data_IF_980332485017
#
_entry.id   IF_980332485017
#
_cell.length_a   1.000
_cell.length_b   1.000
_cell.length_c   1.000
_cell.angle_alpha   90.00
_cell.angle_beta   90.00
_cell.angle_gamma   90.00
#
_symmetry.space_group_name_H-M   'P 1'
#
loop_
_entity.id
_entity.type
_entity.pdbx_description
1 polymer ?
#
# COMPACT_ATOMS: atom_id res chain seq x y z
N UNK A 1 26.21 15.04 22.85
CA UNK A 1 26.12 14.45 21.33
C UNK A 1 24.97 15.17 20.32
N UNK A 2 25.58 14.76 18.81
CA UNK A 2 24.15 16.45 18.26
C UNK A 2 23.15 15.35 18.21
N UNK A 3 22.30 15.26 18.27
CA UNK A 3 21.20 14.22 18.18
C UNK A 3 20.85 14.48 16.35
N UNK A 4 20.55 13.32 15.95
CA UNK A 4 20.36 13.77 13.85
C UNK A 4 19.10 13.96 14.23
N UNK A 5 18.63 15.59 13.38
CA UNK A 5 17.73 16.29 13.53
C UNK A 5 17.40 15.62 11.66
N UNK A 6 16.39 14.88 11.50
CA UNK A 6 16.20 14.79 10.41
C UNK A 6 15.24 15.60 9.66
N UNK A 7 14.50 16.27 10.60
CA UNK A 7 13.10 16.85 9.88
C UNK A 7 13.26 18.78 11.33
N UNK A 8 12.87 19.31 10.21
CA UNK A 8 12.21 20.73 11.49
C UNK A 8 11.66 20.85 11.69
N UNK A 9 12.05 21.09 13.57
CA UNK A 9 11.06 21.07 14.57
C UNK A 9 10.11 22.16 14.39
N UNK A 10 10.04 23.39 13.44
CA UNK A 10 9.13 24.03 13.66
C UNK A 10 8.92 24.74 11.80
N UNK A 11 8.46 23.49 11.41
CA UNK A 11 7.82 24.19 10.18
C UNK A 11 6.60 24.48 10.12
N UNK A 12 6.19 25.51 9.07
CA UNK A 12 5.09 26.30 8.88
C UNK A 12 4.38 26.35 7.19
N UNK A 13 4.54 24.91 6.91
CA UNK A 13 4.54 24.87 5.30
C UNK A 13 2.67 24.83 5.20
N UNK A 14 1.86 25.76 4.54
CA UNK A 14 0.51 25.77 4.12
C UNK A 14 0.10 24.69 3.45
N UNK A 15 0.05 23.19 4.10
CA UNK A 15 -0.71 21.97 3.24
C UNK A 15 -2.05 22.18 2.81
N UNK A 16 -3.12 23.12 3.82
CA UNK A 16 -4.17 22.85 2.95
C UNK A 16 -4.54 23.98 1.85
N UNK A 17 -3.56 24.66 1.28
CA UNK A 17 -3.39 25.24 0.32
C UNK A 17 -3.52 24.35 -1.11
N UNK A 18 -2.51 22.82 -0.73
CA UNK A 18 -2.51 22.08 -1.82
C UNK A 18 -4.13 21.20 -2.03
N UNK A 19 -4.83 21.14 -1.16
CA UNK A 19 -5.79 20.85 -1.12
C UNK A 19 -7.01 20.61 -2.45
N UNK A 20 -6.87 21.65 -3.27
CA UNK A 20 -7.78 21.60 -4.56
C UNK A 20 -6.41 20.70 -5.65
N UNK A 21 -5.65 20.57 -5.51
CA UNK A 21 -4.78 19.58 -6.56
C UNK A 21 -4.86 18.27 -5.78
N UNK A 22 -4.89 18.21 -4.59
CA UNK A 22 -4.36 16.82 -4.13
C UNK A 22 -5.18 15.77 -4.00
N UNK A 23 -6.56 16.39 -4.08
CA UNK A 23 -7.58 16.29 -4.56
C UNK A 23 -8.40 15.17 -5.57
N UNK A 24 -8.17 15.98 -6.94
CA UNK A 24 -7.89 15.80 -8.59
C UNK A 24 -7.44 14.93 -8.62
N UNK A 25 -5.74 14.68 -8.15
CA UNK A 25 -4.30 14.09 -8.29
C UNK A 25 -5.04 12.56 -7.78
N UNK A 26 -5.73 12.61 -6.48
CA UNK A 26 -5.92 11.15 -5.78
C UNK A 26 -6.96 10.67 -6.48
N UNK A 27 -8.03 11.40 -6.66
CA UNK A 27 -8.95 11.04 -7.90
C UNK A 27 -9.05 10.20 -8.72
N UNK A 28 -7.34 11.04 -9.85
CA UNK A 28 -7.33 10.23 -10.75
C UNK A 28 -6.60 8.90 -10.93
N UNK A 29 -5.33 9.23 -9.68
CA UNK A 29 -4.48 8.16 -9.36
C UNK A 29 -5.62 6.45 -8.84
N UNK A 30 -6.74 7.34 -8.03
CA UNK A 30 -7.52 6.05 -7.83
C UNK A 30 -8.58 5.31 -9.07
N UNK A 31 -8.99 6.21 -10.13
CA UNK A 31 -9.58 5.76 -10.81
C UNK A 31 -8.49 4.74 -11.73
N UNK A 32 -7.17 5.38 -12.30
CA UNK A 32 -6.25 4.60 -12.89
C UNK A 32 -5.80 3.86 -12.22
N UNK A 33 -5.79 3.27 -10.54
CA UNK A 33 -5.73 2.06 -9.83
C UNK A 33 -6.92 0.90 -10.50
N UNK A 34 -8.25 1.61 -10.11
CA UNK A 34 -9.10 0.85 -10.87
C UNK A 34 -8.98 -0.16 -11.64
N UNK A 35 -8.86 1.15 -12.98
CA UNK A 35 -8.85 0.66 -14.62
C UNK A 35 -7.55 -0.53 -14.50
N UNK A 36 -6.32 -0.27 -13.98
CA UNK A 36 -5.75 -1.04 -14.24
C UNK A 36 -5.91 -2.17 -13.86
N UNK A 37 -6.62 -2.40 -12.62
CA UNK A 37 -7.67 -3.52 -11.88
C UNK A 37 -8.22 -4.12 -12.56
N UNK A 38 -8.72 -3.50 -13.39
CA UNK A 38 -9.94 -4.06 -14.31
C UNK A 38 -9.36 -4.83 -15.82
N UNK A 39 -8.26 -4.05 -16.21
CA UNK A 39 -7.89 -4.39 -17.10
C UNK A 39 -6.72 -5.08 -17.69
N UNK A 40 -5.70 -4.89 -16.55
CA UNK A 40 -4.40 -5.59 -16.73
C UNK A 40 -4.70 -6.92 -15.55
N UNK A 41 -4.85 -6.59 -14.35
CA UNK A 41 -5.42 -7.69 -13.00
C UNK A 41 -4.51 -7.43 -12.32
N UNK A 42 -4.33 -8.88 -11.78
CA UNK A 42 -3.20 -8.89 -10.76
C UNK A 42 -2.77 -10.19 -10.97
N UNK A 43 -1.34 -10.06 -11.02
CA UNK A 43 -0.27 -11.64 -11.15
C UNK A 43 -0.77 -12.17 -9.69
N UNK A 44 -1.47 -13.34 -9.93
CA UNK A 44 -1.76 -14.16 -8.70
C UNK A 44 -0.68 -15.16 -8.74
N UNK A 45 -0.15 -15.82 -7.56
CA UNK A 45 0.57 -16.54 -7.09
C UNK A 45 0.46 -17.92 -6.80
N UNK A 46 0.84 -18.89 -6.85
CA UNK A 46 0.61 -20.18 -7.25
C UNK A 46 -0.42 -20.72 -5.81
N UNK A 47 -0.05 -19.54 -4.86
CA UNK A 47 -1.20 -19.57 -3.43
C UNK A 47 -2.50 -19.54 -3.90
N UNK A 48 -3.37 -18.83 -4.86
CA UNK A 48 -3.94 -18.61 -5.07
C UNK A 48 -4.50 -19.27 -6.38
N UNK A 49 -3.78 -19.43 -7.16
CA UNK A 49 -4.00 -20.26 -8.65
C UNK A 49 -4.27 -21.32 -8.91
N UNK A 50 -3.41 -22.00 -7.57
CA UNK A 50 -2.99 -23.36 -7.54
C UNK A 50 -1.64 -23.89 -8.36
N UNK A 51 -1.07 -24.82 -8.46
CA UNK A 51 0.17 -25.03 -9.78
C UNK A 51 1.17 -25.57 -8.75
N UNK A 52 2.83 -25.40 -9.76
CA UNK A 52 4.53 -25.59 -9.45
C UNK A 52 4.68 -24.35 -9.45
N UNK A 53 5.83 -24.36 -8.75
CA UNK A 53 6.41 -22.83 -8.23
C UNK A 53 8.13 -23.93 -8.66
N UNK A 54 9.28 -23.70 -9.43
CA UNK A 54 10.40 -24.08 -9.30
C UNK A 54 11.25 -22.99 -9.83
N UNK A 55 12.22 -22.43 -8.56
CA UNK A 55 13.17 -22.29 -8.38
C UNK A 55 14.30 -22.79 -9.09
N UNK A 56 14.87 -22.00 -9.94
CA UNK A 56 16.33 -22.85 -10.52
C UNK A 56 17.24 -21.72 -10.83
N UNK A 57 18.78 -22.05 -10.68
CA UNK A 57 19.71 -21.63 -11.21
C UNK A 57 20.38 -22.43 -12.19
N UNK A 58 20.91 -21.46 -12.91
CA UNK A 58 22.10 -22.03 -13.87
C UNK A 58 23.29 -22.36 -13.89
N UNK A 59 24.02 -23.36 -13.55
CA UNK A 59 25.28 -23.90 -13.67
C UNK A 59 26.41 -22.70 -13.95
N UNK A 60 26.03 -22.38 -15.04
CA UNK A 60 26.71 -21.98 -16.29
C UNK A 60 26.47 -20.11 -15.63
N UNK A 61 26.50 -19.78 -14.92
CA UNK A 61 26.49 -18.13 -14.51
C UNK A 61 25.45 -17.56 -15.38
N UNK A 62 24.44 -17.77 -16.31
CA UNK A 62 23.14 -16.95 -16.98
C UNK A 62 22.15 -18.30 -17.31
N UNK A 63 20.78 -17.66 -16.82
CA UNK A 63 19.93 -18.49 -17.11
C UNK A 63 19.56 -18.33 -18.11
N UNK A 64 19.09 -19.17 -19.02
CA UNK A 64 17.80 -19.06 -20.49
C UNK A 64 16.52 -19.32 -20.47
N UNK A 65 15.69 -18.13 -20.06
CA UNK A 65 14.82 -18.19 -20.19
C UNK A 65 13.86 -18.32 -21.49
N UNK A 66 14.10 -18.36 -22.39
CA UNK A 66 13.61 -18.44 -23.64
C UNK A 66 13.50 -20.23 -23.68
N UNK A 67 14.55 -20.66 -23.67
CA UNK A 67 14.96 -22.05 -23.42
C UNK A 67 14.28 -22.26 -22.56
N UNK A 68 14.09 -22.44 -21.31
CA UNK A 68 13.44 -23.08 -20.18
C UNK A 68 11.77 -23.16 -20.66
N UNK A 69 11.19 -21.79 -21.18
CA UNK A 69 9.96 -21.72 -21.65
C UNK A 69 9.73 -22.51 -22.88
N UNK A 70 10.43 -22.42 -23.90
CA UNK A 70 10.77 -23.62 -24.90
C UNK A 70 10.14 -25.06 -23.96
N UNK A 71 11.01 -25.65 -23.35
CA UNK A 71 11.27 -26.87 -22.94
C UNK A 71 9.80 -27.42 -21.99
N UNK A 72 9.34 -26.32 -20.64
CA UNK A 72 8.05 -26.04 -20.32
C UNK A 72 6.52 -26.77 -21.29
N UNK A 73 6.74 -25.37 -22.00
CA UNK A 73 5.41 -25.37 -23.17
C UNK A 73 5.84 -26.85 -23.90
N UNK A 74 6.62 -27.40 -24.39
CA UNK A 74 6.84 -28.79 -25.46
C UNK A 74 6.33 -30.56 -24.06
N UNK A 75 6.35 -29.55 -23.22
CA UNK A 75 6.00 -30.84 -21.87
C UNK A 75 4.43 -31.04 -21.83
N UNK A 76 3.54 -29.77 -22.49
CA UNK A 76 2.27 -29.39 -22.21
C UNK A 76 1.45 -29.38 -20.30
N UNK A 77 2.71 -28.66 -19.82
CA UNK A 77 2.20 -28.60 -18.22
C UNK A 77 1.08 -28.09 -17.88
N UNK A 78 0.21 -26.77 -19.01
CA UNK A 78 -0.55 -25.98 -18.76
C UNK A 78 0.14 -24.82 -19.27
N UNK A 79 -0.47 -23.36 -18.63
CA UNK A 79 0.19 -22.79 -18.76
C UNK A 79 1.64 -22.39 -18.20
N UNK A 80 2.39 -21.90 -19.12
CA UNK A 80 3.84 -21.62 -18.23
C UNK A 80 4.56 -19.94 -18.02
N UNK A 81 4.55 -19.82 -16.74
CA UNK A 81 5.64 -18.22 -17.33
C UNK A 81 7.62 -18.77 -16.36
N UNK A 82 7.81 -18.03 -17.51
CA UNK A 82 9.10 -18.06 -16.78
C UNK A 82 9.59 -16.75 -16.57
N UNK A 83 10.33 -17.04 -15.53
CA UNK A 83 10.77 -15.19 -15.26
C UNK A 83 12.02 -15.37 -14.77
N UNK A 84 12.90 -14.15 -14.61
CA UNK A 84 14.09 -14.26 -14.38
C UNK A 84 14.17 -13.69 -12.79
N UNK A 85 14.81 -13.54 -11.83
CA UNK A 85 14.78 -13.34 -10.36
C UNK A 85 16.19 -13.10 -9.34
N UNK A 86 16.42 -12.21 -8.99
CA UNK A 86 17.22 -12.07 -7.91
C UNK A 86 18.72 -11.58 -9.14
N UNK A 87 18.79 -12.85 -9.87
CA UNK A 87 20.19 -12.27 -10.66
C UNK A 87 20.08 -12.82 -12.07
N UNK A 88 21.12 -12.84 -12.79
CA UNK A 88 21.19 -13.19 -14.23
C UNK A 88 20.95 -15.01 -14.31
N UNK A 89 21.97 -15.81 -12.88
CA UNK A 89 21.61 -17.12 -12.86
C UNK A 89 20.27 -17.79 -12.59
N UNK A 90 19.80 -16.52 -12.17
CA UNK A 90 18.79 -17.32 -11.30
C UNK A 90 16.52 -17.23 -11.98
N UNK A 91 15.91 -18.32 -11.87
CA UNK A 91 15.18 -17.99 -12.94
C UNK A 91 13.71 -18.94 -11.96
N UNK A 92 13.11 -18.30 -12.04
CA UNK A 92 11.27 -18.77 -11.26
C UNK A 92 10.76 -19.71 -13.03
N UNK A 93 10.18 -21.06 -12.87
CA UNK A 93 9.42 -21.55 -13.63
C UNK A 93 8.17 -21.86 -12.88
N UNK A 94 6.95 -21.48 -13.32
CA UNK A 94 5.44 -21.55 -13.08
C UNK A 94 4.94 -22.05 -13.58
N UNK A 95 4.38 -23.49 -13.45
CA UNK A 95 3.46 -24.15 -14.70
C UNK A 95 1.74 -24.30 -13.73
N UNK A 96 0.59 -24.18 -14.19
CA UNK A 96 -0.75 -24.43 -13.85
C UNK A 96 -0.53 -25.86 -13.19
N UNK A 97 -2.25 -26.24 -12.49
CA UNK A 97 -2.49 -27.31 -12.19
C UNK A 97 -2.75 -27.84 -13.43
N UNK A 98 -2.34 -29.37 -12.84
CA UNK A 98 -2.48 -30.31 -14.08
C UNK A 98 -3.96 -31.30 -13.25
N UNK A 99 -4.69 -31.80 -14.74
CA UNK A 99 -5.94 -32.58 -14.55
C UNK A 99 -5.29 -34.27 -13.95
N UNK A 100 -6.01 -34.00 -12.97
CA UNK A 100 -5.85 -35.45 -11.89
C UNK A 100 -5.26 -35.26 -10.49
N UNK A 101 -4.83 -34.24 -10.09
CA UNK A 101 -4.68 -33.81 -8.96
C UNK A 101 -3.59 -33.87 -8.36
N UNK A 102 -2.82 -34.34 -7.28
CA UNK A 102 -1.90 -34.22 -6.74
C UNK A 102 -0.53 -35.17 -7.34
N UNK A 103 -1.10 -36.59 -7.88
CA UNK A 103 0.07 -37.59 -8.51
C UNK A 103 0.05 -36.95 -9.91
N UNK A 104 -0.81 -36.45 -10.23
CA UNK A 104 -0.65 -36.03 -11.77
C UNK A 104 0.27 -34.42 -11.55
N UNK A 105 0.30 -33.69 -10.74
CA UNK A 105 0.84 -32.60 -10.61
C UNK A 105 2.61 -32.86 -9.79
N UNK A 106 2.62 -33.73 -9.20
CA UNK A 106 3.79 -34.47 -9.21
C UNK A 106 4.63 -34.92 -9.97
N UNK A 107 4.13 -35.89 -11.00
CA UNK A 107 4.68 -36.36 -11.98
C UNK A 107 4.50 -35.05 -12.89
N UNK A 108 3.98 -33.82 -13.19
CA UNK A 108 4.65 -32.68 -14.45
C UNK A 108 5.85 -32.50 -13.57
N UNK A 109 6.03 -32.24 -12.27
CA UNK A 109 7.24 -31.71 -11.50
C UNK A 109 8.45 -32.61 -12.01
N UNK A 110 7.86 -34.27 -11.84
CA UNK A 110 9.52 -34.53 -12.36
C UNK A 110 9.75 -34.66 -13.96
N UNK A 111 8.88 -34.36 -14.26
CA UNK A 111 8.83 -34.28 -16.32
C UNK A 111 9.29 -33.26 -16.60
N UNK A 112 9.04 -31.85 -16.19
CA UNK A 112 9.62 -30.63 -16.02
C UNK A 112 11.12 -30.69 -15.68
N UNK A 113 11.80 -31.31 -14.52
CA UNK A 113 12.91 -31.20 -13.35
C UNK A 113 13.77 -32.24 -14.95
N UNK A 114 13.39 -33.41 -14.73
CA UNK A 114 14.70 -34.44 -15.58
C UNK A 114 14.47 -33.51 -17.55
N UNK A 115 13.59 -32.81 -17.65
CA UNK A 115 13.91 -32.27 -19.07
C UNK A 115 15.01 -30.91 -19.34
N UNK A 116 14.61 -30.33 -17.98
CA UNK A 116 15.57 -29.11 -17.90
C UNK A 116 17.14 -29.74 -17.54
N UNK A 117 17.31 -31.32 -17.17
CA UNK A 117 18.56 -31.99 -17.31
C UNK A 117 19.40 -31.31 -16.01
N UNK A 118 20.40 -31.72 -16.20
CA UNK A 118 21.81 -31.11 -15.10
C UNK A 118 22.35 -29.73 -15.65
N UNK A 119 21.78 -28.73 -16.53
CA UNK A 119 21.99 -27.58 -16.71
C UNK A 119 22.00 -26.54 -15.35
N UNK A 120 20.70 -26.91 -14.18
CA UNK A 120 20.19 -25.96 -13.16
C UNK A 120 20.06 -26.48 -12.36
N UNK A 121 20.44 -25.87 -11.36
CA UNK A 121 20.35 -26.87 -9.60
C UNK A 121 18.73 -26.31 -9.44
N UNK A 122 18.11 -27.00 -9.33
CA UNK A 122 16.48 -26.97 -7.99
C UNK A 122 16.68 -26.32 -6.84
N UNK A 123 16.30 -24.84 -6.65
CA UNK A 123 16.79 -24.68 -5.63
C UNK A 123 15.50 -24.46 -4.34
N UNK A 124 14.64 -24.04 -5.25
CA UNK A 124 13.01 -24.64 -4.42
C UNK A 124 12.08 -25.57 -5.36
N UNK A 125 11.22 -26.06 -4.66
CA UNK A 125 10.31 -26.84 -5.65
C UNK A 125 8.73 -26.34 -4.39
N UNK A 126 7.77 -25.51 -5.00
CA UNK A 126 6.84 -25.59 -4.31
C UNK A 126 5.49 -26.12 -5.11
N UNK A 127 4.25 -26.36 -4.46
CA UNK A 127 3.46 -27.64 -5.04
C UNK A 127 2.44 -27.06 -3.97
N UNK A 128 1.47 -26.34 -5.16
CA UNK A 128 -0.25 -26.09 -4.32
C UNK A 128 -1.10 -26.93 -4.72
N UNK A 129 -1.96 -27.48 -4.42
CA UNK A 129 -3.06 -28.16 -5.05
C UNK A 129 -4.10 -27.65 -4.83
N UNK A 130 -5.49 -27.79 -5.93
CA UNK A 130 -6.14 -27.15 -6.17
C UNK A 130 -7.19 -26.67 -4.47
N UNK A 131 -7.56 -27.54 -3.63
CA UNK A 131 -7.86 -27.34 -2.55
C UNK A 131 -7.18 -26.05 -1.90
N UNK A 132 -5.96 -26.98 -1.63
CA UNK A 132 -5.47 -25.67 -0.84
C UNK A 132 -5.40 -24.45 -1.12
N UNK A 133 -5.33 -23.88 -2.75
CA UNK A 133 -5.17 -23.11 -3.00
C UNK A 133 -6.60 -22.60 -2.75
N UNK A 134 -7.78 -23.18 -3.02
CA UNK A 134 -9.30 -22.55 -2.97
C UNK A 134 -9.64 -22.59 -1.51
N UNK A 135 -8.76 -23.05 -0.17
CA UNK A 135 -9.10 -22.68 1.07
C UNK A 135 -7.97 -21.13 1.62
N UNK A 136 -7.01 -21.25 0.63
CA UNK A 136 -6.15 -20.09 1.04
C UNK A 136 -6.92 -18.48 -0.17
N UNK A 137 -7.46 -18.61 -0.79
CA UNK A 137 -8.53 -17.65 -1.57
C UNK A 137 -9.52 -17.18 -0.09
N UNK A 138 -10.12 -18.44 0.10
CA UNK A 138 -11.30 -17.77 0.82
C UNK A 138 -10.96 -17.80 2.32
N UNK A 139 -10.33 -17.84 2.58
CA UNK A 139 -9.05 -17.51 4.54
C UNK A 139 -8.70 -16.20 4.02
N UNK A 140 -7.86 -16.27 2.94
CA UNK A 140 -7.50 -14.55 2.42
C UNK A 140 -8.43 -13.91 2.15
N UNK A 141 -9.31 -13.94 1.83
CA UNK A 141 -10.62 -12.66 1.79
C UNK A 141 -11.48 -12.54 2.46
N UNK A 142 -11.78 -13.68 3.52
CA UNK A 142 -11.96 -13.71 4.71
C UNK A 142 -11.49 -12.56 6.22
N UNK A 143 -10.12 -13.15 5.70
CA UNK A 143 -9.71 -11.97 6.39
C UNK A 143 -9.10 -10.83 6.17
N UNK A 144 -8.88 -10.42 4.93
CA UNK A 144 -8.75 -9.13 4.49
C UNK A 144 -10.25 -8.20 4.52
N UNK A 145 -11.41 -8.86 4.77
CA UNK A 145 -12.97 -8.02 4.69
C UNK A 145 -13.05 -7.92 6.31
N UNK A 146 -13.02 -8.95 6.93
CA UNK A 146 -13.19 -9.32 8.39
C UNK A 146 -12.43 -7.81 9.13
N UNK A 147 -10.68 -7.74 8.68
CA UNK A 147 -9.86 -6.79 9.09
C UNK A 147 -10.30 -5.28 8.75
N UNK A 148 -10.62 -5.37 7.66
CA UNK A 148 -11.03 -3.95 6.73
C UNK A 148 -12.57 -3.60 7.88
N UNK A 149 -13.43 -4.81 7.20
CA UNK A 149 -14.82 -3.90 8.70
C UNK A 149 -14.55 -3.61 9.89
N UNK A 150 -13.11 -4.35 10.92
CA UNK A 150 -12.86 -4.11 12.29
C UNK A 150 -12.32 -3.00 12.39
N UNK A 151 -11.53 -2.22 10.97
CA UNK A 151 -10.92 -0.97 11.41
C UNK A 151 -11.90 -0.11 11.42
N UNK A 152 -13.04 0.09 10.35
CA UNK A 152 -13.44 0.52 9.59
C UNK A 152 -14.48 1.05 10.96
N UNK A 153 -15.15 -0.24 11.87
CA UNK A 153 -15.58 0.23 13.17
C UNK A 153 -15.43 1.00 14.25
N UNK A 154 -13.84 0.02 14.32
CA UNK A 154 -13.12 1.09 15.17
C UNK A 154 -12.54 2.44 14.91
N UNK A 155 -12.95 2.76 13.72
CA UNK A 155 -12.64 4.54 14.02
C UNK A 155 -14.01 4.95 13.66
N UNK A 156 -14.88 4.45 13.60
CA UNK A 156 -16.70 4.60 13.97
C UNK A 156 -17.26 4.90 15.26
N UNK A 157 -16.38 3.93 15.73
CA UNK A 157 -16.52 4.15 17.20
C UNK A 157 -15.60 5.17 18.00
N UNK A 158 -14.39 5.16 17.57
CA UNK A 158 -13.13 5.45 18.14
C UNK A 158 -13.31 7.40 18.35
N UNK A 159 -14.27 8.13 16.83
CA UNK A 159 -13.88 9.20 16.79
C UNK A 159 -15.34 9.89 16.17
N UNK A 160 -15.57 11.32 16.27
CA UNK A 160 -16.37 11.87 15.98
C UNK A 160 -17.00 11.81 14.54
N UNK A 161 -18.16 11.68 13.88
CA UNK A 161 -18.12 11.00 12.47
C UNK A 161 -17.52 11.83 11.35
N UNK A 162 -17.35 13.15 11.31
CA UNK A 162 -16.26 13.97 10.72
C UNK A 162 -14.72 13.01 10.56
N UNK A 163 -14.32 13.10 11.75
CA UNK A 163 -13.06 12.53 11.48
C UNK A 163 -13.01 10.83 11.37
N UNK A 164 -14.13 10.29 11.47
CA UNK A 164 -14.33 9.00 11.45
C UNK A 164 -14.65 8.79 9.26
N UNK A 165 -15.29 9.85 9.10
CA UNK A 165 -15.50 9.41 7.24
C UNK A 165 -13.73 10.26 7.09
N UNK A 166 -13.48 11.00 7.30
CA UNK A 166 -12.00 11.79 6.42
C UNK A 166 -11.23 10.23 6.72
N UNK A 167 -10.88 9.86 7.80
CA UNK A 167 -9.96 8.36 7.87
C UNK A 167 -10.39 7.33 7.01
N UNK A 168 -11.80 6.99 7.03
CA UNK A 168 -12.22 6.20 6.52
C UNK A 168 -11.91 5.97 4.46
N UNK A 169 -12.35 7.83 4.36
CA UNK A 169 -11.69 7.69 2.96
C UNK A 169 -10.10 7.53 2.90
N UNK A 170 -9.17 8.64 3.25
CA UNK A 170 -8.02 7.80 3.40
C UNK A 170 -7.82 6.50 3.28
N UNK A 171 -7.95 5.75 4.37
CA UNK A 171 -7.63 4.07 4.51
C UNK A 171 -8.59 3.58 3.00
N UNK A 172 -9.32 3.84 2.72
CA UNK A 172 -10.29 3.13 1.23
C UNK A 172 -9.21 3.50 -0.32
N UNK A 173 -8.67 5.13 -0.01
CA UNK A 173 -7.62 5.36 -0.94
C UNK A 173 -6.39 4.80 -0.92
N UNK A 174 -5.96 4.34 0.15
CA UNK A 174 -4.73 3.80 0.54
C UNK A 174 -4.29 2.61 -0.16
N UNK A 175 -5.51 1.37 -0.08
CA UNK A 175 -6.01 0.61 -0.76
C UNK A 175 -6.37 0.07 -2.10
N UNK A 176 -6.69 1.11 -2.33
CA UNK A 176 -7.20 1.10 -3.83
C UNK A 176 -6.29 1.51 -4.64
N UNK A 177 -4.86 2.25 -4.11
CA UNK A 177 -3.83 2.63 -4.75
C UNK A 177 -2.25 1.64 -4.55
N UNK A 178 -2.80 0.81 -3.35
CA UNK A 178 -1.94 -0.43 -3.39
C UNK A 178 -2.44 -1.62 -3.98
N UNK A 179 -3.42 -1.99 -4.42
CA UNK A 179 -3.85 -2.94 -5.62
C UNK A 179 -3.78 -2.13 -7.11
N UNK A 180 -3.77 -1.25 -7.38
CA UNK A 180 -3.21 -0.34 -8.93
C UNK A 180 -1.74 -0.76 -9.09
N UNK A 181 -1.12 -0.60 -7.44
CA UNK A 181 0.81 -0.94 -7.50
C UNK A 181 0.77 -2.00 -7.72
N UNK A 182 -0.75 -3.12 -7.11
CA UNK A 182 0.04 -4.43 -7.73
C UNK A 182 -0.19 -5.24 -9.51
N UNK A 183 -1.34 -4.15 -9.87
CA UNK A 183 -1.77 -4.51 -11.20
C UNK A 183 -0.73 -4.13 -12.00
N UNK A 184 -0.13 -2.58 -11.52
CA UNK A 184 1.06 -2.03 -12.70
C UNK A 184 2.40 -2.57 -12.86
N UNK A 185 3.17 -2.58 -11.28
CA UNK A 185 4.09 -3.77 -11.30
C UNK A 185 4.26 -4.96 -11.42
N UNK A 186 3.14 -5.42 -11.72
CA UNK A 186 2.62 -7.38 -11.86
C UNK A 186 3.97 -8.34 -10.80
N UNK A 187 4.00 -7.23 -9.72
CA UNK A 187 4.21 -8.09 -8.82
C UNK A 187 3.43 -9.15 -8.38
N UNK A 188 4.32 -10.34 -8.10
CA UNK A 188 3.34 -11.44 -7.95
C UNK A 188 2.76 -11.29 -6.34
N UNK A 189 0.86 -11.43 -6.52
CA UNK A 189 0.00 -11.39 -5.13
C UNK A 189 0.20 -12.85 -4.55
N UNK A 190 0.71 -13.16 -3.94
CA UNK A 190 0.66 -14.31 -3.03
C UNK A 190 0.07 -14.14 -1.33
N UNK A 191 0.39 -14.99 -0.50
CA UNK A 191 -0.35 -15.00 0.66
C UNK A 191 0.22 -13.90 1.29
N UNK A 192 1.39 -13.86 0.57
CA UNK A 192 2.28 -12.71 2.11
C UNK A 192 2.36 -10.76 1.85
N UNK A 193 1.48 -10.74 0.09
CA UNK A 193 1.24 -9.65 -0.23
C UNK A 193 -0.37 -9.15 0.56
N UNK A 194 -0.84 -10.72 1.02
CA UNK A 194 -2.33 -9.70 1.87
C UNK A 194 -1.73 -9.80 3.43
N UNK A 195 -0.69 -9.98 3.80
CA UNK A 195 0.07 -9.45 4.84
C UNK A 195 0.25 -8.17 4.61
N UNK A 196 0.73 -8.17 3.51
CA UNK A 196 1.66 -6.35 3.24
C UNK A 196 0.57 -5.55 3.20
N UNK A 197 -0.74 -5.94 2.50
CA UNK A 197 -2.22 -5.15 2.57
C UNK A 197 -2.88 -4.94 4.36
N UNK A 198 -2.89 -5.55 4.87
CA UNK A 198 -3.08 -5.66 6.13
C UNK A 198 -1.86 -4.66 7.11
N UNK A 199 -0.97 -4.96 7.09
CA UNK A 199 0.07 -4.02 7.70
C UNK A 199 0.30 -2.56 7.15
N UNK A 200 -0.09 -2.63 5.82
CA UNK A 200 -0.08 -1.20 5.58
C UNK A 200 -1.80 -0.07 5.63
N UNK A 201 -2.61 -0.86 5.97
CA UNK A 201 -3.68 -0.56 6.69
C UNK A 201 -3.62 -0.12 8.38
N UNK A 202 -2.83 -1.02 8.97
CA UNK A 202 -2.56 -0.53 10.25
C UNK A 202 -2.10 0.48 10.63
N UNK A 203 -0.67 0.79 9.79
CA UNK A 203 0.24 1.53 9.35
C UNK A 203 -0.54 2.72 8.61
N UNK A 204 -1.43 3.09 8.21
CA UNK A 204 -2.36 3.92 7.40
C UNK A 204 -3.42 4.78 8.34
N UNK A 205 -3.85 3.57 9.27
CA UNK A 205 -4.38 4.01 10.12
C UNK A 205 -3.84 4.47 11.47
N UNK A 206 -2.34 3.97 11.95
CA UNK A 206 -1.44 4.63 12.94
C UNK A 206 -1.21 6.26 13.01
N UNK A 207 -0.64 6.05 11.38
CA UNK A 207 -0.79 7.83 11.20
C UNK A 207 -1.80 8.79 10.99
N UNK A 208 -3.02 8.20 10.69
CA UNK A 208 -4.28 9.04 10.53
C UNK A 208 -4.75 9.35 12.07
N UNK A 209 -4.91 8.79 12.68
CA UNK A 209 -5.54 8.59 14.33
C UNK A 209 -4.32 9.52 15.03
N UNK A 210 -3.03 9.19 14.59
CA UNK A 210 -2.16 10.35 14.93
C UNK A 210 -2.05 11.99 14.99
N UNK A 211 -2.37 12.27 13.75
CA UNK A 211 -2.97 13.67 12.79
C UNK A 211 -4.34 13.86 13.57
N UNK A 212 -5.76 13.39 13.15
CA UNK A 212 -6.74 13.52 14.14
C UNK A 212 -6.78 13.40 15.30
N UNK A 213 -6.29 12.81 16.29
CA UNK A 213 -5.55 13.44 17.36
C UNK A 213 -5.22 14.55 17.91
N UNK A 214 -4.09 15.25 17.00
CA UNK A 214 -3.59 16.21 17.06
C UNK A 214 -4.15 17.87 17.18
N UNK A 215 -5.02 17.18 15.61
CA UNK A 215 -5.91 18.35 15.21
C UNK A 215 -7.54 18.29 16.62
N UNK A 216 -7.90 17.11 16.97
CA UNK A 216 -8.95 17.69 18.36
C UNK A 216 -8.16 18.18 19.16
N UNK A 217 -6.88 18.24 19.61
CA UNK A 217 -5.90 18.71 20.42
C UNK A 217 -5.76 20.39 20.15
N UNK A 218 -5.44 20.46 19.30
CA UNK A 218 -5.51 21.89 18.88
C UNK A 218 -6.88 22.65 18.58
N UNK A 219 -7.70 22.14 18.67
CA UNK A 219 -9.14 22.84 18.87
C UNK A 219 -9.73 22.77 19.86
N UNK A 220 -9.18 22.20 21.16
CA UNK A 220 -9.48 22.67 22.66
C UNK A 220 -8.95 23.95 22.85
N UNK A 221 -7.35 23.77 22.20
CA UNK A 221 -6.33 24.60 22.37
C UNK A 221 -6.72 26.30 21.90
N UNK A 222 -7.33 26.41 20.69
CA UNK A 222 -7.63 27.46 19.42
C UNK A 222 -8.79 27.57 18.50
N UNK A 223 -9.57 28.48 20.24
CA UNK A 223 -10.80 27.74 19.66
C UNK A 223 -11.39 29.38 18.94
N UNK A 224 -10.78 29.73 18.54
CA UNK A 224 -11.05 30.67 17.55
C UNK A 224 -10.53 30.67 15.99
N UNK A 225 -9.16 30.16 15.92
CA UNK A 225 -8.33 30.08 15.10
C UNK A 225 -9.16 29.80 13.64
N UNK A 226 -8.86 30.10 12.69
CA UNK A 226 -9.17 29.13 10.79
C UNK A 226 -9.91 27.81 10.91
N UNK A 227 -10.17 27.28 10.71
CA UNK A 227 -10.18 25.95 10.53
C UNK A 227 -9.04 25.01 9.81
N UNK A 228 -8.81 25.57 8.55
CA UNK A 228 -7.63 25.16 7.52
C UNK A 228 -6.21 25.71 8.12
N UNK A 229 -6.43 27.25 9.74
CA UNK A 229 -5.38 27.32 9.80
C UNK A 229 -4.56 26.31 10.90
N UNK A 230 -5.89 26.12 11.54
CA UNK A 230 -5.46 25.38 12.72
C UNK A 230 -4.96 23.36 12.25
N UNK A 231 -5.67 23.21 11.47
CA UNK A 231 -5.27 22.18 10.44
C UNK A 231 -4.09 22.20 9.81
N UNK A 232 -3.52 23.16 9.60
CA UNK A 232 -2.09 23.68 9.31
C UNK A 232 -1.12 23.44 10.19
N UNK A 233 -1.46 23.96 11.33
CA UNK A 233 -0.39 24.15 12.64
C UNK A 233 -0.87 22.60 13.24
N UNK A 234 -1.87 22.05 13.20
CA UNK A 234 -1.45 20.76 13.52
C UNK A 234 -0.60 19.62 12.87
N UNK A 235 -1.33 19.67 11.56
CA UNK A 235 -0.21 18.85 10.84
C UNK A 235 1.27 19.04 10.76
N UNK A 236 1.68 20.57 11.22
CA UNK A 236 2.72 20.63 11.14
C UNK A 236 3.78 20.24 12.44
N UNK A 237 2.72 19.99 13.23
CA UNK A 237 3.19 19.54 14.65
C UNK A 237 3.53 18.26 14.95
N UNK A 238 2.85 17.97 13.79
CA UNK A 238 2.98 16.17 13.78
C UNK A 238 4.08 15.94 12.72
N UNK A 239 4.67 16.22 11.73
CA UNK A 239 5.18 16.25 10.71
C UNK A 239 7.07 15.24 11.21
N UNK A 240 7.48 15.92 12.15
CA UNK A 240 8.57 15.38 12.78
C UNK A 240 8.47 14.02 13.10
N UNK A 241 7.70 13.86 13.35
CA UNK A 241 7.62 12.76 14.39
C UNK A 241 6.78 11.42 12.75
N UNK A 242 6.06 11.82 11.85
CA UNK A 242 5.52 11.22 10.78
C UNK A 242 7.00 10.89 9.83
N UNK A 243 7.92 11.80 9.69
CA UNK A 243 9.42 11.62 8.89
C UNK A 243 9.94 10.79 9.31
N UNK A 244 10.38 10.96 11.09
CA UNK A 244 11.22 9.62 11.57
C UNK A 244 10.14 8.65 11.98
N UNK A 245 8.95 8.24 11.85
CA UNK A 245 8.58 7.28 11.82
C UNK A 245 9.23 6.20 10.37
N UNK A 246 8.31 7.43 9.22
CA UNK A 246 8.17 6.55 8.11
C UNK A 246 10.24 5.99 7.39
N UNK A 247 11.34 7.25 8.11
CA UNK A 247 12.41 7.00 7.64
C UNK A 247 12.22 5.32 8.41
N UNK A 248 12.82 5.10 9.70
CA UNK A 248 12.95 4.33 10.43
C UNK A 248 12.32 2.64 9.45
N UNK A 249 11.03 3.24 9.41
CA UNK A 249 10.38 2.08 8.33
C UNK A 249 11.24 1.99 7.26
N UNK A 250 10.77 2.74 6.28
CA UNK A 250 11.77 2.73 5.33
C UNK A 250 13.15 2.45 4.91
N UNK A 251 14.37 2.41 6.10
CA UNK A 251 15.70 1.28 6.07
C UNK A 251 15.39 0.25 6.13
N UNK A 252 14.45 -0.05 7.07
CA UNK A 252 14.49 -1.35 7.32
C UNK A 252 14.16 -2.52 6.34
N UNK A 253 12.56 -1.74 5.46
CA UNK A 253 11.98 -2.45 4.28
C UNK A 253 13.31 -2.37 3.35
N UNK A 254 14.05 -1.30 2.86
CA UNK A 254 15.03 -1.40 1.74
C UNK A 254 16.30 -2.22 2.37
N UNK A 255 16.55 -2.60 3.57
CA UNK A 255 17.24 -3.68 3.83
C UNK A 255 16.69 -5.26 3.51
N UNK A 256 14.67 -4.91 3.86
CA UNK A 256 14.84 -6.95 3.07
C UNK A 256 14.86 -6.36 2.14
N UNK A 257 14.55 -5.35 1.36
CA UNK A 257 14.57 -5.55 -0.28
C UNK A 257 16.15 -5.78 -0.72
N UNK A 258 16.97 -5.54 -0.14
CA UNK A 258 18.61 -6.10 -0.64
C UNK A 258 18.98 -7.03 -0.13
N UNK A 259 18.06 -7.56 1.38
CA UNK A 259 18.48 -9.33 1.51
C UNK A 259 18.07 -10.02 1.76
N UNK A 260 17.14 -9.84 2.13
CA UNK A 260 15.93 -10.62 2.42
C UNK A 260 14.71 -11.49 1.71
N UNK A 261 15.81 -11.61 0.37
CA UNK A 261 15.30 -12.87 -0.64
C UNK A 261 13.65 -12.72 -1.57
N UNK A 262 13.63 -12.92 -2.73
CA UNK A 262 12.95 -13.29 -3.47
C UNK A 262 11.39 -13.50 -2.82
N UNK A 263 11.01 -13.93 -1.76
CA UNK A 263 10.02 -14.47 -1.56
C UNK A 263 9.13 -13.15 -0.38
N UNK A 264 10.10 -12.24 0.05
CA UNK A 264 9.76 -11.20 1.25
C UNK A 264 10.21 -10.08 0.37
N UNK A 265 10.77 -10.25 -0.86
CA UNK A 265 10.54 -9.02 -1.74
C UNK A 265 9.44 -8.26 -2.34
N UNK A 266 8.65 -9.07 -2.90
CA UNK A 266 7.21 -8.65 -2.99
C UNK A 266 6.28 -7.72 -2.14
N UNK A 267 6.55 -8.23 -0.83
CA UNK A 267 5.91 -7.79 0.27
C UNK A 267 6.64 -6.28 0.82
N UNK A 268 8.38 -6.69 0.57
CA UNK A 268 8.79 -4.90 1.17
C UNK A 268 8.42 -3.90 0.24
N UNK A 269 8.18 -4.26 -0.89
CA UNK A 269 8.04 -3.36 -2.02
C UNK A 269 7.26 -2.91 -1.64
N UNK A 270 5.87 -3.73 -1.72
CA UNK A 270 4.18 -3.05 -1.62
C UNK A 270 4.33 -2.20 -0.03
N UNK A 271 4.86 -3.18 0.76
CA UNK A 271 4.87 -1.91 2.41
C UNK A 271 5.80 -0.60 1.55
N UNK A 272 6.76 -0.36 0.98
CA UNK A 272 7.18 0.69 0.93
C UNK A 272 6.59 1.92 0.15
N UNK A 273 5.71 1.56 -0.92
CA UNK A 273 4.90 1.93 -1.41
C UNK A 273 4.01 2.36 -0.78
N UNK A 274 3.30 1.01 0.17
CA UNK A 274 1.82 1.53 1.07
C UNK A 274 2.15 2.42 2.08
N UNK A 275 3.26 2.78 2.69
CA UNK A 275 3.69 3.59 3.73
C UNK A 275 3.92 4.99 3.18
N UNK A 276 4.54 5.17 1.72
CA UNK A 276 4.53 6.52 1.61
C UNK A 276 3.43 6.95 0.58
N UNK A 277 2.28 5.98 0.71
CA UNK A 277 0.75 6.56 0.20
C UNK A 277 -0.06 6.79 1.47
N UNK A 278 0.03 6.19 2.25
CA UNK A 278 -0.16 6.34 3.81
C UNK A 278 -0.06 7.21 4.51
N UNK A 279 1.53 7.94 4.00
CA UNK A 279 2.07 9.26 4.75
C UNK A 279 1.11 10.76 3.90
N UNK A 280 1.61 10.41 2.33
CA UNK A 280 0.76 11.07 1.88
C UNK A 280 -1.08 11.31 1.94
N UNK A 281 -1.94 10.01 2.60
CA UNK A 281 -3.33 10.18 2.30
C UNK A 281 -3.64 11.19 3.72
N UNK A 282 -2.85 10.47 4.71
CA UNK A 282 -2.87 11.30 6.17
C UNK A 282 -2.89 12.65 6.11
N UNK A 283 -1.99 13.57 4.95
CA UNK A 283 -1.97 14.86 5.11
C UNK A 283 -3.24 14.89 4.14
N UNK A 284 -2.82 14.82 3.10
CA UNK A 284 -3.53 15.63 1.87
C UNK A 284 -4.81 14.91 1.08
N UNK A 285 -5.08 14.09 2.17
CA UNK A 285 -6.85 13.49 2.03
C UNK A 285 -7.64 13.69 3.17
N UNK A 286 -7.13 12.90 4.56
CA UNK A 286 -7.71 12.95 5.63
C UNK A 286 -7.93 14.15 6.21
N UNK A 287 -6.81 14.90 6.34
CA UNK A 287 -6.78 16.33 6.95
C UNK A 287 -7.53 17.26 6.16
N UNK A 288 -7.84 17.39 4.84
CA UNK A 288 -8.51 18.56 4.50
C UNK A 288 -10.18 17.66 4.21
N UNK A 289 -10.37 16.79 4.06
CA UNK A 289 -11.46 16.24 4.20
C UNK A 289 -12.45 16.89 5.29
N UNK A 290 -11.73 16.93 6.43
CA UNK A 290 -12.46 17.66 7.67
C UNK A 290 -12.82 18.96 7.47
N UNK A 291 -12.21 19.48 6.24
CA UNK A 291 -13.21 21.57 5.98
C UNK A 291 -14.09 21.28 5.25
N UNK A 292 -14.26 20.22 4.40
CA UNK A 292 -15.59 19.75 3.64
C UNK A 292 -16.45 19.39 4.49
N UNK A 293 -16.23 18.58 5.42
CA UNK A 293 -17.32 18.31 6.32
C UNK A 293 -17.80 19.25 7.76
N UNK A 294 -17.21 20.25 7.10
CA UNK A 294 -17.93 20.92 8.24
C UNK A 294 -17.31 21.24 9.15
N UNK A 295 -16.12 20.81 9.75
CA UNK A 295 -15.44 20.16 11.19
C UNK A 295 -15.65 21.16 12.84
N UNK A 296 -16.30 22.50 11.86
CA UNK A 296 -16.63 23.92 13.23
C UNK A 296 -18.44 24.14 12.87
N UNK A 297 -18.56 23.87 11.74
CA UNK A 297 -19.86 24.82 11.28
C UNK A 297 -19.68 26.11 10.95
N UNK A 298 -20.44 26.80 10.63
CA UNK A 298 -20.55 27.77 10.02
C UNK A 298 -20.14 29.03 10.53
N UNK A 299 -19.33 28.96 12.32
CA UNK A 299 -19.37 29.57 12.88
C UNK A 299 -18.24 30.82 12.83
N UNK A 300 -17.15 30.34 12.08
CA UNK A 300 -15.68 31.15 11.78
C UNK A 300 -16.02 31.72 10.35
N UNK A 301 -17.09 32.08 10.04
CA UNK A 301 -17.38 32.44 8.84
C UNK A 301 -17.22 34.18 8.32
N UNK A 302 -17.56 34.76 9.93
CA UNK A 302 -17.52 36.15 9.85
C UNK A 302 -16.84 37.35 10.56
N UNK A 303 -16.18 37.49 10.19
CA UNK A 303 -14.91 38.35 10.98
C UNK A 303 -15.86 39.30 10.76
N UNK A 304 -16.64 40.33 11.63
CA UNK A 304 -17.26 41.75 11.43
C UNK A 304 -15.87 42.18 10.90
N UNK A 305 -16.34 43.34 9.54
CA UNK A 305 -15.93 43.98 8.87
C UNK A 305 -15.24 45.41 9.78
N UNK A 306 -14.81 45.76 10.70
CA UNK A 306 -14.21 46.95 11.01
C UNK A 306 -15.16 47.89 10.64
N UNK A 307 -16.48 48.07 11.61
CA UNK A 307 -17.18 49.64 11.46
C UNK A 307 -15.90 50.29 10.70
N UNK A 308 -16.78 50.65 9.79
CA UNK A 308 -16.01 52.57 8.96
C UNK A 308 -16.40 53.33 10.39
N UNK A 309 -15.45 53.79 11.23
CA UNK A 309 -15.64 54.97 12.43
C UNK A 309 -15.73 56.47 11.01
N UNK A 310 -16.90 56.80 11.51
CA UNK A 310 -17.38 58.00 10.99
C UNK A 310 -16.27 58.87 11.40
N UNK A 311 -16.06 59.72 10.87
CA UNK A 311 -15.21 60.58 11.07
C UNK A 311 -16.30 62.10 12.03
N UNK A 312 -15.29 62.35 13.30
CA UNK A 312 -16.04 63.10 14.27
C UNK A 312 -16.48 64.57 13.73
N UNK A 313 -17.45 65.32 13.51
CA UNK A 313 -18.12 66.26 13.21
C UNK A 313 -17.16 67.59 14.42
N UNK A 314 -16.22 68.09 13.66
CA UNK A 314 -15.97 68.85 14.43
C UNK A 314 -17.09 70.15 14.57
N UNK A 315 -17.02 70.58 15.98
CA UNK A 315 -18.14 71.69 16.22
C UNK A 315 -17.12 72.48 16.06
N UNK A 316 -17.41 73.95 15.32
CA UNK A 316 -17.23 74.93 15.67
C UNK A 316 -17.86 76.12 16.62
#
# INVERSE_FOLDING_TARGET
MKLLRLAPENTKFPFMRFRRVSYPFSALLSIISVLLFLNVGMNFGIDFSGGTLLELRAKNGVADTAKLRSIAEHLKVGDVEVQGFGGPAEVIVRFGLQPGGDVAQQAAVNRVKNAIGDGYEVRRTEVVGPRVSGELVQSGTLGVVISIIAVLCYLWFRFEWQFAVGAIIATMHDLLLTVGFFALTRLEFNTTSIAAILTIVGYSLNETVVGLDRIREMMRKYRKMPTDQLIDVSVNAVIPRTIMTATTVFLALISLVGFGGEVIRSFSLAMIWGIFVATYSSIFICSPMLIYLGLRGDTVGSAPTPAATKPAKTRA
#
